data_IF_561736491116
#
_entry.id   IF_561736491116
#
_cell.length_a   1.000
_cell.length_b   1.000
_cell.length_c   1.000
_cell.angle_alpha   90.00
_cell.angle_beta   90.00
_cell.angle_gamma   90.00
#
_symmetry.space_group_name_H-M   'P 1'
#
loop_
_entity.id
_entity.type
_entity.pdbx_description
1 polymer ?
#
# COMPACT_ATOMS: atom_id res chain seq x y z
N UNK A 1 -19.88 5.71 -24.21
CA UNK A 1 -18.52 6.63 -23.27
C UNK A 1 -17.28 6.06 -23.75
N UNK A 2 -16.49 7.12 -24.39
CA UNK A 2 -15.25 6.58 -25.02
C UNK A 2 -13.94 7.40 -24.47
N UNK A 3 -13.07 6.84 -23.34
CA UNK A 3 -12.02 7.55 -23.45
C UNK A 3 -10.77 7.76 -24.34
N UNK A 4 -10.23 8.09 -24.78
CA UNK A 4 -9.13 8.59 -25.67
C UNK A 4 -8.04 7.92 -25.69
N UNK A 5 -7.60 7.87 -24.31
CA UNK A 5 -6.34 7.37 -23.66
C UNK A 5 -6.80 5.84 -22.90
N UNK A 6 -7.67 5.23 -23.60
CA UNK A 6 -8.16 3.65 -23.23
C UNK A 6 -9.10 3.67 -22.12
N UNK A 7 -9.48 2.79 -21.65
CA UNK A 7 -10.29 2.13 -20.50
C UNK A 7 -9.80 2.08 -19.35
N UNK A 8 -8.06 1.25 -19.45
CA UNK A 8 -7.32 0.54 -18.80
C UNK A 8 -7.22 1.53 -17.55
N UNK A 9 -6.76 2.53 -17.94
CA UNK A 9 -6.37 3.99 -16.66
C UNK A 9 -7.68 4.30 -15.87
N UNK A 10 -9.00 4.22 -16.63
CA UNK A 10 -10.46 4.60 -15.58
C UNK A 10 -10.62 2.95 -14.79
N UNK A 11 -10.28 2.39 -15.32
CA UNK A 11 -10.14 0.90 -14.20
C UNK A 11 -9.32 0.81 -13.06
N UNK A 12 -8.35 1.21 -13.54
CA UNK A 12 -7.19 1.32 -12.21
C UNK A 12 -7.39 2.22 -10.62
N UNK A 13 -8.24 3.46 -11.35
CA UNK A 13 -8.64 4.30 -10.72
C UNK A 13 -10.05 4.32 -9.89
N UNK A 14 -10.81 3.53 -10.57
CA UNK A 14 -12.18 3.12 -10.28
C UNK A 14 -12.54 2.53 -8.58
N UNK A 15 -13.49 3.80 -7.89
CA UNK A 15 -13.89 3.81 -6.85
C UNK A 15 -12.40 4.51 -6.02
N UNK A 16 -11.74 4.93 -6.37
CA UNK A 16 -10.65 6.00 -5.98
C UNK A 16 -10.92 7.42 -5.94
N UNK A 17 -9.80 8.07 -5.43
CA UNK A 17 -9.87 9.87 -6.12
C UNK A 17 -8.88 9.49 -6.91
N UNK A 18 -9.44 10.50 -8.76
CA UNK A 18 -8.47 10.57 -9.53
C UNK A 18 -7.74 11.58 -9.91
N UNK A 19 -7.91 12.67 -8.75
CA UNK A 19 -7.85 14.22 -9.17
C UNK A 19 -6.23 14.26 -9.22
N UNK A 20 -5.39 13.42 -8.71
CA UNK A 20 -3.76 14.10 -9.45
C UNK A 20 -3.25 13.02 -10.57
N UNK A 21 -3.85 12.09 -11.01
CA UNK A 21 -3.67 11.77 -12.74
C UNK A 21 -4.00 12.45 -13.49
N UNK A 22 -5.44 13.01 -13.22
CA UNK A 22 -6.05 13.51 -13.91
C UNK A 22 -5.41 15.21 -14.37
N UNK A 23 -5.04 15.69 -13.66
CA UNK A 23 -4.02 16.87 -13.56
C UNK A 23 -3.10 17.28 -14.12
N UNK A 24 -1.57 15.68 -13.97
CA UNK A 24 -0.92 15.27 -14.14
C UNK A 24 -0.28 15.22 -15.58
N UNK A 25 -1.97 14.49 -16.57
CA UNK A 25 -1.85 14.66 -17.62
C UNK A 25 -2.28 15.81 -18.63
N UNK A 26 -2.82 16.69 -17.72
CA UNK A 26 -2.76 18.03 -18.15
C UNK A 26 -4.41 18.21 -19.82
N UNK A 27 -5.77 17.69 -18.76
CA UNK A 27 -6.45 17.71 -20.02
C UNK A 27 -6.71 18.91 -20.41
N UNK A 28 -7.69 19.09 -21.71
CA UNK A 28 -8.00 19.99 -21.86
C UNK A 28 -9.05 20.87 -21.55
N UNK A 29 -9.56 22.12 -21.80
CA UNK A 29 -10.68 22.71 -21.28
C UNK A 29 -12.03 21.91 -21.16
N UNK A 30 -12.15 21.40 -22.82
CA UNK A 30 -13.07 20.41 -23.38
C UNK A 30 -13.37 19.21 -22.70
N UNK A 31 -12.07 18.66 -23.04
CA UNK A 31 -12.12 17.24 -21.72
C UNK A 31 -12.47 17.67 -20.36
N UNK A 32 -12.34 18.94 -19.22
CA UNK A 32 -12.81 19.53 -18.23
C UNK A 32 -14.02 19.40 -18.25
N UNK A 33 -15.10 20.11 -19.59
CA UNK A 33 -16.38 20.84 -19.19
C UNK A 33 -17.34 19.15 -19.59
N UNK A 34 -16.74 18.23 -20.51
CA UNK A 34 -16.78 16.66 -20.86
C UNK A 34 -17.10 15.89 -19.42
N UNK A 35 -16.24 15.96 -18.51
CA UNK A 35 -16.46 15.45 -17.76
C UNK A 35 -17.53 16.08 -16.39
N UNK A 36 -17.47 16.85 -16.68
CA UNK A 36 -18.65 17.79 -15.35
C UNK A 36 -20.33 16.95 -16.26
N UNK A 37 -20.26 17.10 -16.89
CA UNK A 37 -21.60 15.98 -17.56
C UNK A 37 -22.09 14.79 -17.06
N UNK A 38 -20.67 14.11 -16.28
CA UNK A 38 -20.57 13.04 -16.08
C UNK A 38 -20.49 12.93 -14.48
N UNK A 39 -20.61 14.07 -13.67
CA UNK A 39 -20.97 14.16 -12.04
C UNK A 39 -22.29 13.68 -11.91
N UNK A 40 -22.57 12.74 -10.72
CA UNK A 40 -23.48 12.00 -10.36
C UNK A 40 -23.66 12.32 -8.93
N UNK A 41 -23.15 12.85 -8.28
CA UNK A 41 -22.83 13.83 -6.92
C UNK A 41 -21.43 14.08 -6.46
N UNK A 42 -21.79 14.48 -5.39
CA UNK A 42 -20.30 14.81 -4.42
C UNK A 42 -19.46 13.93 -3.14
N UNK A 43 -18.71 13.78 -3.02
CA UNK A 43 -18.17 12.76 -2.14
C UNK A 43 -18.80 13.20 -0.26
N UNK A 44 -19.11 12.20 0.46
CA UNK A 44 -19.90 12.70 1.87
C UNK A 44 -18.83 13.95 2.58
N UNK A 45 -19.41 14.70 3.18
CA UNK A 45 -18.56 15.42 4.00
C UNK A 45 -17.80 15.08 4.79
N UNK A 46 -17.73 13.77 5.79
CA UNK A 46 -16.67 12.89 6.46
C UNK A 46 -15.68 12.25 5.90
N UNK A 47 -15.60 11.81 4.36
CA UNK A 47 -15.07 11.24 3.63
C UNK A 47 -13.86 12.64 3.01
N UNK A 48 -14.50 13.31 2.87
CA UNK A 48 -13.21 14.72 2.35
C UNK A 48 -12.30 14.67 3.27
N UNK A 49 -12.08 14.42 4.00
CA UNK A 49 -10.86 14.97 5.38
C UNK A 49 -9.57 13.23 4.74
N UNK A 50 -10.09 12.00 4.53
CA UNK A 50 -9.29 11.01 4.45
C UNK A 50 -8.72 10.90 3.28
N UNK A 51 -9.61 11.65 1.84
CA UNK A 51 -8.29 12.16 0.93
C UNK A 51 -7.46 13.40 0.72
N UNK A 52 -7.76 13.82 1.87
CA UNK A 52 -6.29 14.88 2.07
C UNK A 52 -5.03 14.03 3.28
N UNK A 53 -5.62 13.03 3.69
CA UNK A 53 -4.12 12.70 4.04
C UNK A 53 -4.05 11.53 2.99
N UNK A 54 -2.71 11.21 2.67
CA UNK A 54 -2.56 10.01 1.50
C UNK A 54 -3.25 9.02 2.46
N UNK A 55 -4.06 8.51 1.40
CA UNK A 55 -4.79 6.88 1.94
C UNK A 55 -3.93 6.18 2.21
N UNK A 56 -3.31 5.49 3.34
CA UNK A 56 -3.10 4.51 4.04
C UNK A 56 -3.93 3.34 3.24
N UNK A 57 -3.23 3.25 1.98
CA UNK A 57 -3.26 1.43 1.38
C UNK A 57 -3.83 0.42 2.03
N UNK A 58 -5.35 0.15 2.03
CA UNK A 58 -5.58 -1.28 2.59
C UNK A 58 -4.62 -2.47 1.92
N UNK A 59 -3.66 -2.24 2.24
CA UNK A 59 -2.59 -3.12 2.38
C UNK A 59 -2.69 -3.60 3.85
N UNK A 60 -3.74 -4.62 3.47
CA UNK A 60 -3.69 -5.58 4.76
C UNK A 60 -2.07 -5.59 5.79
N UNK A 61 -2.24 -4.88 7.34
CA UNK A 61 -1.24 -4.18 8.04
C UNK A 61 -0.30 -5.87 8.21
N UNK A 62 0.12 -6.77 7.73
CA UNK A 62 0.71 -7.77 8.47
C UNK A 62 1.74 -6.70 8.86
N UNK A 63 2.11 -6.33 9.80
CA UNK A 63 2.91 -6.35 10.85
C UNK A 63 4.21 -6.43 10.60
N UNK A 64 5.17 -5.38 10.13
CA UNK A 64 6.00 -5.52 9.41
C UNK A 64 7.42 -5.17 10.68
N UNK A 65 6.99 -6.37 11.51
CA UNK A 65 7.65 -6.54 12.73
C UNK A 65 8.98 -7.80 12.59
N UNK A 66 8.57 -8.52 11.38
CA UNK A 66 9.60 -9.26 11.05
C UNK A 66 11.02 -9.40 10.75
N UNK A 67 11.52 -8.02 10.69
CA UNK A 67 13.10 -7.27 10.45
C UNK A 67 13.45 -7.16 12.03
N UNK A 68 13.16 -6.52 12.75
CA UNK A 68 13.25 -6.48 14.13
C UNK A 68 14.00 -7.69 15.01
N UNK A 69 12.84 -8.90 15.18
CA UNK A 69 13.14 -9.41 16.38
C UNK A 69 13.95 -10.36 15.65
N UNK A 70 13.96 -11.12 14.41
CA UNK A 70 14.52 -12.43 14.17
C UNK A 70 16.02 -11.83 14.34
N UNK A 71 16.51 -10.65 13.92
CA UNK A 71 17.87 -10.13 13.40
C UNK A 71 18.63 -10.95 15.03
N UNK A 72 17.89 -11.00 15.96
CA UNK A 72 18.57 -11.01 17.33
C UNK A 72 18.60 -12.22 18.11
N UNK A 73 16.54 -12.84 17.48
CA UNK A 73 16.50 -14.08 17.97
C UNK A 73 16.79 -15.00 17.48
N UNK A 74 17.30 -15.06 15.88
CA UNK A 74 18.35 -16.07 15.32
C UNK A 74 19.23 -16.58 15.46
N UNK A 75 20.23 -15.64 15.98
CA UNK A 75 21.74 -15.80 16.72
C UNK A 75 21.43 -15.98 17.62
N UNK A 76 20.43 -16.08 19.03
CA UNK A 76 20.51 -16.27 19.99
C UNK A 76 20.25 -17.88 20.22
N UNK A 77 19.40 -18.09 19.40
CA UNK A 77 19.00 -19.87 19.66
C UNK A 77 19.86 -20.71 18.82
N UNK A 78 20.54 -20.22 18.07
CA UNK A 78 21.50 -21.02 17.29
C UNK A 78 23.04 -21.40 17.83
N UNK A 79 23.48 -19.73 19.12
CA UNK A 79 24.62 -20.28 19.84
C UNK A 79 24.21 -21.18 20.98
N UNK A 80 22.56 -20.95 21.76
CA UNK A 80 22.23 -21.64 22.58
C UNK A 80 22.66 -22.85 22.15
N UNK A 81 22.36 -23.80 20.83
CA UNK A 81 22.46 -25.05 20.34
C UNK A 81 23.21 -25.38 20.23
N UNK A 82 24.75 -24.51 19.62
CA UNK A 82 25.91 -25.29 19.81
C UNK A 82 26.17 -25.37 21.12
N UNK A 83 25.81 -25.09 22.04
CA UNK A 83 26.33 -24.72 23.38
C UNK A 83 26.34 -25.47 24.15
N UNK A 84 24.42 -26.35 23.96
CA UNK A 84 23.82 -27.26 24.80
C UNK A 84 24.56 -28.44 23.63
N UNK A 85 24.69 -28.59 22.51
CA UNK A 85 25.48 -29.57 22.33
C UNK A 85 26.63 -29.79 22.64
N UNK A 86 27.48 -29.15 22.67
CA UNK A 86 28.90 -29.16 22.94
C UNK A 86 28.79 -29.36 24.40
N UNK A 87 27.96 -28.93 25.14
CA UNK A 87 27.78 -29.39 26.56
C UNK A 87 27.64 -30.76 27.00
N UNK A 88 26.56 -31.38 25.99
CA UNK A 88 26.48 -33.04 25.58
C UNK A 88 27.38 -33.36 25.71
N UNK A 89 28.37 -33.40 24.27
CA UNK A 89 29.64 -34.15 23.99
C UNK A 89 30.56 -34.11 25.03
N UNK A 90 30.63 -32.84 25.96
CA UNK A 90 31.78 -33.00 26.78
C UNK A 90 31.23 -33.36 28.04
N UNK A 91 30.08 -33.99 28.22
CA UNK A 91 30.21 -34.90 29.60
C UNK A 91 29.80 -36.14 29.27
N UNK A 92 30.00 -36.64 27.85
CA UNK A 92 30.02 -37.94 27.27
C UNK A 92 31.49 -38.35 27.54
N UNK A 93 32.60 -37.16 27.81
CA UNK A 93 34.07 -37.71 28.12
C UNK A 93 34.48 -37.48 29.21
#
# INVERSE_FOLDING_TARGET
MWHPGGEEVLREQAGGDATENFEDVGHSTDARELSKTYIIGELHPDDRSKIAKPSESLITTVDSNSSWWTNWVIPAVSALAVALMYRIYMAED
#
